data_IF_269180067171
#
_entry.id   IF_269180067171
#
_cell.length_a   1.000
_cell.length_b   1.000
_cell.length_c   1.000
_cell.angle_alpha   90.00
_cell.angle_beta   90.00
_cell.angle_gamma   90.00
#
_symmetry.space_group_name_H-M   'P 1'
#
loop_
_entity.id
_entity.type
_entity.pdbx_description
1 polymer ?
#
# COMPACT_ATOMS: atom_id res chain seq x y z
N UNK A 1 7.29 6.71 -2.85
CA UNK A 1 7.50 5.38 -3.39
C UNK A 1 8.27 5.23 -4.57
N UNK A 2 8.58 4.10 -5.14
CA UNK A 2 9.00 3.68 -5.94
C UNK A 2 8.71 2.57 -6.89
N UNK A 3 8.51 2.95 -8.66
CA UNK A 3 8.13 1.46 -9.54
C UNK A 3 9.32 0.19 -9.44
N UNK A 4 9.06 -0.72 -8.95
CA UNK A 4 10.13 -1.46 -9.20
C UNK A 4 10.01 -2.38 -10.43
N UNK A 5 9.28 -2.34 -11.07
CA UNK A 5 8.44 -2.74 -12.49
C UNK A 5 7.63 -2.14 -13.32
N UNK A 6 7.60 -1.85 -14.71
CA UNK A 6 5.92 -1.34 -15.15
C UNK A 6 5.07 -1.68 -14.57
N UNK A 7 4.27 -0.89 -14.15
CA UNK A 7 3.23 -0.60 -13.17
C UNK A 7 2.58 -1.21 -11.93
N UNK A 8 3.88 -2.03 -11.24
CA UNK A 8 3.88 -2.22 -9.88
C UNK A 8 4.90 -1.45 -9.06
N UNK A 9 4.41 -0.84 -7.83
CA UNK A 9 4.91 0.34 -7.25
C UNK A 9 5.19 -0.36 -5.83
N UNK A 10 6.30 -0.02 -5.01
CA UNK A 10 6.82 -0.29 -3.71
C UNK A 10 6.35 0.95 -2.68
N UNK A 11 5.33 0.90 -1.84
CA UNK A 11 4.77 1.65 -0.77
C UNK A 11 5.53 1.72 0.02
N UNK A 12 6.52 2.25 1.06
CA UNK A 12 7.44 1.94 2.41
C UNK A 12 5.70 2.62 3.63
N UNK A 13 5.27 2.18 4.04
CA UNK A 13 4.21 2.38 4.79
C UNK A 13 4.95 2.33 6.42
N UNK A 14 4.78 3.70 7.23
CA UNK A 14 5.72 3.79 8.36
C UNK A 14 4.93 3.29 9.54
N UNK A 15 5.68 3.02 10.41
CA UNK A 15 5.13 1.97 11.35
C UNK A 15 6.07 2.84 13.03
N UNK A 16 5.16 4.13 13.12
CA UNK A 16 6.27 4.84 14.33
C UNK A 16 6.08 3.80 15.55
N UNK A 17 6.87 4.38 16.84
CA UNK A 17 7.25 3.28 17.72
C UNK A 17 6.90 2.04 17.74
N UNK A 18 7.40 1.57 17.00
CA UNK A 18 7.51 0.02 16.37
C UNK A 18 8.87 -0.21 16.02
N UNK A 19 8.99 -1.68 16.47
CA UNK A 19 10.69 -1.52 16.03
C UNK A 19 10.76 -2.52 14.74
N UNK A 20 9.72 -2.61 13.69
CA UNK A 20 10.51 -2.58 12.74
C UNK A 20 10.33 -1.56 11.62
N UNK A 21 9.92 -0.38 12.62
CA UNK A 21 9.53 0.87 11.56
C UNK A 21 8.50 1.18 10.65
N UNK A 22 9.03 0.11 9.29
CA UNK A 22 8.22 0.12 8.51
C UNK A 22 7.92 -1.17 7.47
N UNK A 23 6.59 -1.44 7.32
CA UNK A 23 6.67 -2.33 5.86
C UNK A 23 6.57 -1.65 4.55
N UNK A 24 6.38 -2.90 3.99
CA UNK A 24 6.26 -2.74 2.57
C UNK A 24 4.93 -3.27 2.08
N UNK A 25 3.78 -2.32 2.00
CA UNK A 25 2.93 -2.37 0.68
C UNK A 25 3.41 -2.24 -1.03
N UNK A 26 2.30 -2.94 -1.69
CA UNK A 26 2.68 -2.87 -3.08
C UNK A 26 1.70 -2.60 -3.78
N UNK A 27 1.59 -1.80 -5.13
CA UNK A 27 0.26 -1.50 -5.51
C UNK A 27 0.82 -1.77 -7.46
N UNK A 28 -0.40 -2.78 -7.56
CA UNK A 28 0.20 -2.88 -9.22
C UNK A 28 -1.58 -2.49 -10.03
N UNK A 29 -1.13 -1.55 -10.71
CA UNK A 29 -1.67 -0.63 -11.41
C UNK A 29 -2.52 -1.71 -12.98
N UNK A 30 -3.41 -2.37 -12.51
CA UNK A 30 -3.99 -3.27 -13.74
C UNK A 30 -4.89 -3.30 -14.77
N UNK A 31 -5.42 -3.16 -15.83
CA UNK A 31 -6.14 -2.40 -16.67
C UNK A 31 -7.57 -2.40 -16.44
N UNK A 32 -8.43 -3.07 -15.61
CA UNK A 32 -9.59 -2.55 -15.73
C UNK A 32 -9.95 -2.60 -13.31
N UNK A 33 -9.39 -2.92 -13.10
CA UNK A 33 -9.25 -3.45 -11.45
C UNK A 33 -7.70 -3.58 -11.10
N UNK A 34 -6.96 -2.63 -9.85
CA UNK A 34 -5.90 -3.27 -8.91
C UNK A 34 -5.70 -3.23 -8.17
N UNK A 35 -4.65 -3.71 -7.61
CA UNK A 35 -4.21 -4.39 -6.84
C UNK A 35 -3.56 -3.99 -5.55
N UNK A 36 -3.92 -3.97 -4.51
CA UNK A 36 -3.29 -3.44 -3.19
C UNK A 36 -2.53 -4.79 -2.45
N UNK A 37 -1.46 -4.64 -2.12
CA UNK A 37 -0.80 -5.73 -1.68
C UNK A 37 -0.23 -5.16 0.20
N UNK A 38 -1.36 -5.78 0.75
CA UNK A 38 -0.88 -5.04 2.43
C UNK A 38 -1.31 -3.75 3.03
N UNK A 39 -1.31 -3.39 3.63
CA UNK A 39 -1.60 -1.89 4.32
C UNK A 39 -1.13 -1.36 5.70
N UNK A 40 -0.18 -1.90 5.75
CA UNK A 40 0.21 -1.23 7.78
C UNK A 40 -0.85 -2.03 8.29
N UNK A 41 -0.77 -1.49 9.44
CA UNK A 41 -0.88 -1.34 11.11
C UNK A 41 -2.46 -0.48 10.84
N UNK A 42 -3.63 -0.89 11.44
CA UNK A 42 -4.50 0.18 11.78
C UNK A 42 -4.57 1.71 12.61
N UNK A 43 -3.36 2.38 11.67
CA UNK A 43 -3.20 3.41 12.36
C UNK A 43 -3.41 4.76 11.44
N UNK A 44 -3.09 5.99 11.67
CA UNK A 44 -3.64 7.22 10.63
C UNK A 44 -2.22 7.19 10.28
N UNK A 45 -1.01 6.97 10.31
CA UNK A 45 -0.10 7.53 10.04
C UNK A 45 0.34 6.57 8.86
N UNK A 46 -0.14 5.14 8.67
CA UNK A 46 0.07 4.13 8.14
C UNK A 46 -1.52 4.71 6.82
N UNK A 47 -2.55 4.96 7.16
CA UNK A 47 -3.11 5.28 5.99
C UNK A 47 -2.74 6.48 5.78
N UNK A 48 -2.85 7.47 5.84
CA UNK A 48 -2.37 8.56 5.38
C UNK A 48 -1.18 8.70 4.33
N UNK A 49 0.02 7.65 5.03
CA UNK A 49 0.54 7.97 3.55
C UNK A 49 0.12 6.82 2.43
N UNK A 50 -0.07 5.66 2.71
CA UNK A 50 -0.71 4.67 1.75
C UNK A 50 -1.66 5.60 1.07
N UNK A 51 -2.95 6.19 1.19
CA UNK A 51 -3.61 7.05 0.59
C UNK A 51 -3.32 7.67 -0.01
N UNK A 52 -2.32 8.83 0.04
CA UNK A 52 -1.21 9.71 -0.49
C UNK A 52 -0.20 9.09 -1.74
N UNK A 53 -0.04 8.10 -1.52
CA UNK A 53 0.66 7.56 -2.75
C UNK A 53 0.04 6.72 -3.33
N UNK A 54 -0.96 5.96 -3.31
CA UNK A 54 -2.26 5.62 -4.26
C UNK A 54 -2.85 6.78 -5.21
N UNK A 55 -3.22 8.31 -3.98
CA UNK A 55 -3.74 8.75 -4.68
C UNK A 55 -2.84 9.43 -6.59
N UNK A 56 -1.29 9.65 -5.94
CA UNK A 56 -0.53 10.17 -6.74
C UNK A 56 -0.35 9.12 -7.96
N UNK A 57 -1.19 7.99 -7.92
CA UNK A 57 -0.68 7.48 -9.09
C UNK A 57 -2.23 7.39 -9.87
N UNK A 58 -3.08 8.03 -9.37
CA UNK A 58 -4.51 8.16 -9.84
C UNK A 58 -5.52 6.96 -9.60
N UNK A 59 -5.43 5.91 -8.69
CA UNK A 59 -5.72 5.02 -8.79
C UNK A 59 -7.35 4.84 -8.23
N UNK A 60 -8.10 4.43 -8.55
CA UNK A 60 -10.12 4.63 -7.77
C UNK A 60 -9.90 3.59 -7.15
N UNK A 61 -9.78 3.61 -5.78
CA UNK A 61 -10.27 2.60 -4.85
C UNK A 61 -11.50 1.86 -4.78
N UNK A 62 -11.99 2.33 -5.67
CA UNK A 62 -13.62 1.37 -6.46
C UNK A 62 -12.89 0.55 -7.03
N UNK A 63 -12.08 0.53 -8.16
CA UNK A 63 -11.81 -0.30 -8.84
C UNK A 63 -10.38 -1.28 -8.31
N UNK A 64 -10.27 -1.23 -6.66
CA UNK A 64 -9.31 -2.10 -6.73
C UNK A 64 -9.40 -3.05 -5.78
N UNK A 65 -8.65 -4.27 -6.07
CA UNK A 65 -8.82 -5.09 -4.14
C UNK A 65 -7.59 -5.31 -3.41
N UNK A 66 -8.06 -5.76 -2.51
CA UNK A 66 -6.82 -5.88 -1.39
C UNK A 66 -6.68 -7.19 -1.27
N UNK A 67 -5.63 -7.36 -1.67
CA UNK A 67 -4.88 -9.21 -1.07
C UNK A 67 -3.69 -9.00 0.30
N UNK A 68 -4.34 -9.25 0.95
CA UNK A 68 -3.92 -9.78 2.57
C UNK A 68 -2.87 -10.52 2.48
N UNK A 69 -1.47 -10.92 2.88
CA UNK A 69 -0.33 -11.83 2.80
C UNK A 69 -1.14 -12.58 3.80
N UNK A 70 -1.23 -12.28 5.19
CA UNK A 70 -1.33 -12.95 6.04
C UNK A 70 -2.17 -12.42 7.33
N UNK A 71 -2.49 -13.24 8.44
CA UNK A 71 -3.19 -12.33 9.63
C UNK A 71 -2.23 -11.61 11.00
N UNK A 72 -1.05 -10.86 10.32
CA UNK A 72 -0.29 -10.39 11.11
C UNK A 72 -1.22 -8.48 11.17
N UNK A 73 -1.10 -7.84 12.31
CA UNK A 73 -2.14 -6.43 12.16
C UNK A 73 -0.87 -5.16 11.41
N UNK A 74 0.33 -5.53 10.95
CA UNK A 74 0.90 -4.78 10.07
C UNK A 74 0.97 -4.92 8.50
#
# INVERSE_FOLDING_TARGET
MEEVLPGLYRVEVPLPRNPLRAVNSYVVRGGERNLIVDTGMNREECASVLLSEIGKLGIDLRKSDVFITHLHAD
#
